data_IF_779297312646
#
_entry.id   IF_779297312646
#
_cell.length_a   1.000
_cell.length_b   1.000
_cell.length_c   1.000
_cell.angle_alpha   90.00
_cell.angle_beta   90.00
_cell.angle_gamma   90.00
#
_symmetry.space_group_name_H-M   'P 1'
#
loop_
_entity.id
_entity.type
_entity.pdbx_description
1 polymer ?
#
# COMPACT_ATOMS: atom_id res chain seq x y z
N UNK A 1 -30.39 -15.33 15.22
CA UNK A 1 -30.77 -15.82 14.03
C UNK A 1 -30.05 -13.92 13.38
N UNK A 2 -29.25 -13.60 12.60
CA UNK A 2 -29.31 -14.08 11.24
C UNK A 2 -30.76 -12.79 10.98
N UNK A 3 -30.28 -11.19 10.22
CA UNK A 3 -30.65 -10.83 9.23
C UNK A 3 -30.02 -9.93 8.26
N UNK A 4 -29.15 -10.72 7.20
CA UNK A 4 -29.96 -10.49 6.26
C UNK A 4 -29.60 -8.96 5.44
N UNK A 5 -28.48 -9.29 4.42
CA UNK A 5 -28.53 -8.32 3.37
C UNK A 5 -29.51 -7.78 2.11
N UNK A 6 -29.63 -6.58 2.09
CA UNK A 6 -30.70 -6.53 0.67
C UNK A 6 -29.67 -5.65 -0.22
N UNK A 7 -29.38 -6.90 -1.12
CA UNK A 7 -28.94 -6.65 -2.25
C UNK A 7 -30.18 -6.72 -3.57
N UNK A 8 -29.97 -5.03 -3.97
CA UNK A 8 -31.16 -5.93 -5.53
C UNK A 8 -30.76 -4.00 -6.14
N UNK A 9 -29.84 -4.58 -7.53
CA UNK A 9 -30.45 -4.59 -8.57
C UNK A 9 -31.04 -3.51 -9.72
N UNK A 10 -30.28 -2.35 -9.95
CA UNK A 10 -30.80 -1.70 -10.58
C UNK A 10 -29.41 -1.77 -11.90
N UNK A 11 -29.53 -1.49 -12.82
CA UNK A 11 -30.58 -1.87 -14.04
C UNK A 11 -29.75 -1.37 -15.47
N UNK A 12 -29.50 -2.47 -16.20
CA UNK A 12 -28.89 -2.35 -17.71
C UNK A 12 -28.70 -0.45 -18.19
N UNK A 13 -27.73 -0.17 -18.76
CA UNK A 13 -28.07 1.19 -19.54
C UNK A 13 -26.77 0.96 -20.88
N UNK A 14 -27.26 0.26 -22.12
CA UNK A 14 -25.89 0.61 -22.80
C UNK A 14 -26.68 1.80 -23.53
N UNK A 15 -25.38 2.65 -23.83
CA UNK A 15 -25.21 3.94 -24.25
C UNK A 15 -23.83 3.74 -25.33
N UNK A 16 -24.52 3.30 -27.03
CA UNK A 16 -23.69 3.01 -27.79
C UNK A 16 -23.43 4.59 -28.62
N UNK A 17 -22.71 5.40 -28.79
CA UNK A 17 -22.36 6.59 -29.40
C UNK A 17 -21.04 6.29 -30.08
N UNK A 18 -21.33 5.83 -31.21
CA UNK A 18 -20.11 5.74 -32.44
C UNK A 18 -20.50 6.92 -33.62
N UNK A 19 -18.93 7.84 -33.84
CA UNK A 19 -18.96 8.43 -35.11
C UNK A 19 -20.05 9.79 -35.33
N UNK A 20 -18.38 10.38 -34.55
CA UNK A 20 -18.47 12.23 -35.46
C UNK A 20 -17.12 12.56 -35.38
N UNK A 21 -17.02 12.89 -36.73
CA UNK A 21 -15.72 13.10 -37.76
C UNK A 21 -15.37 14.60 -37.49
N UNK A 22 -13.79 14.46 -37.42
CA UNK A 22 -12.90 15.76 -38.16
C UNK A 22 -12.83 16.67 -37.38
N UNK A 23 -11.99 16.94 -36.75
CA UNK A 23 -11.19 18.05 -37.11
C UNK A 23 -9.59 18.00 -36.43
N UNK A 24 -8.74 17.59 -37.18
CA UNK A 24 -7.04 18.04 -36.41
C UNK A 24 -6.94 19.50 -37.14
N UNK A 25 -6.25 20.04 -36.01
CA UNK A 25 -5.67 21.22 -36.10
C UNK A 25 -3.81 20.28 -35.95
N UNK A 26 -2.72 20.24 -37.54
CA UNK A 26 -1.44 19.01 -37.41
C UNK A 26 -0.73 20.57 -36.80
N UNK A 27 0.18 20.37 -36.03
CA UNK A 27 1.62 20.75 -35.42
C UNK A 27 2.08 21.79 -34.54
N UNK A 28 2.94 21.84 -33.36
CA UNK A 28 3.52 20.48 -33.14
C UNK A 28 4.71 21.33 -32.12
N UNK A 29 5.18 20.60 -30.76
CA UNK A 29 5.91 21.23 -29.70
C UNK A 29 6.11 19.89 -29.41
N UNK A 30 7.75 19.86 -30.18
CA UNK A 30 8.35 18.61 -29.52
C UNK A 30 8.76 18.29 -28.51
N UNK A 31 7.95 17.66 -27.55
CA UNK A 31 8.13 17.37 -26.14
C UNK A 31 9.69 15.87 -26.36
N UNK A 32 10.80 16.79 -26.74
CA UNK A 32 12.06 16.29 -26.04
C UNK A 32 12.11 14.96 -25.07
N UNK A 33 12.63 13.86 -26.00
CA UNK A 33 12.81 12.57 -24.63
C UNK A 33 13.69 12.81 -23.38
N UNK A 34 13.28 13.19 -22.52
CA UNK A 34 13.67 12.65 -20.83
C UNK A 34 13.58 11.47 -21.31
N UNK A 35 14.02 10.49 -21.66
CA UNK A 35 14.33 9.37 -20.76
C UNK A 35 15.54 9.85 -19.71
N UNK A 36 15.05 9.76 -18.85
CA UNK A 36 15.47 9.19 -17.92
C UNK A 36 15.62 8.42 -17.92
N UNK A 37 16.82 7.97 -17.86
CA UNK A 37 18.05 7.19 -17.72
C UNK A 37 17.64 6.31 -16.50
N UNK A 38 16.72 5.64 -16.30
CA UNK A 38 16.84 4.55 -14.80
C UNK A 38 17.92 4.27 -15.30
N UNK A 39 18.94 4.23 -14.80
CA UNK A 39 19.96 3.38 -14.74
C UNK A 39 19.48 2.38 -13.43
N UNK A 40 19.52 1.01 -14.35
CA UNK A 40 19.47 -0.29 -13.97
C UNK A 40 20.26 -0.86 -13.22
N UNK A 41 20.16 0.02 -11.84
CA UNK A 41 20.91 -0.75 -10.93
C UNK A 41 20.02 -2.19 -10.44
N UNK A 42 20.95 -3.32 -10.24
CA UNK A 42 20.70 -4.09 -10.33
C UNK A 42 19.40 -4.56 -9.19
N UNK A 43 18.66 -4.90 -9.52
CA UNK A 43 17.40 -4.94 -8.62
C UNK A 43 17.62 -5.67 -7.51
N UNK A 44 17.69 -5.36 -6.22
CA UNK A 44 18.19 -5.76 -4.94
C UNK A 44 16.62 -7.05 -5.36
N UNK A 45 17.32 -8.41 -4.52
CA UNK A 45 16.03 -9.50 -4.82
C UNK A 45 15.53 -9.42 -3.17
N UNK A 46 14.00 -8.56 -3.29
CA UNK A 46 14.11 -7.40 -2.34
C UNK A 46 13.37 -9.10 -1.53
N UNK A 47 13.12 -10.53 -1.94
CA UNK A 47 13.20 -11.73 -1.20
C UNK A 47 14.08 -11.91 -0.35
N UNK A 48 15.15 -11.61 -0.79
CA UNK A 48 16.47 -12.16 0.58
C UNK A 48 16.83 -10.99 1.57
N UNK A 49 15.88 -10.24 1.68
CA UNK A 49 16.11 -9.08 2.41
C UNK A 49 14.72 -9.30 3.25
N UNK A 50 13.82 -9.66 2.60
CA UNK A 50 12.33 -9.70 3.99
C UNK A 50 12.75 -10.88 4.73
N UNK A 51 14.06 -11.50 5.09
CA UNK A 51 13.72 -12.04 6.37
C UNK A 51 14.62 -11.35 7.37
N UNK A 52 15.42 -10.05 7.15
CA UNK A 52 16.04 -9.37 7.92
C UNK A 52 14.88 -7.91 8.25
N UNK A 53 13.92 -7.46 7.75
CA UNK A 53 13.24 -6.26 7.44
C UNK A 53 11.93 -6.49 8.24
N UNK A 54 11.58 -6.11 9.59
CA UNK A 54 10.59 -5.83 10.13
C UNK A 54 9.55 -6.99 10.78
N UNK A 55 10.06 -7.98 12.01
CA UNK A 55 9.37 -8.62 12.89
C UNK A 55 9.43 -6.89 13.86
N UNK A 56 8.49 -6.71 13.87
CA UNK A 56 7.62 -5.45 14.95
C UNK A 56 6.91 -6.28 15.92
N UNK A 57 7.59 -7.03 17.10
CA UNK A 57 7.02 -7.82 17.88
C UNK A 57 8.09 -8.45 18.64
N UNK A 58 8.52 -8.29 19.99
CA UNK A 58 9.38 -9.04 20.86
C UNK A 58 8.35 -10.09 21.25
N UNK A 59 8.42 -10.97 20.40
CA UNK A 59 7.45 -12.27 20.36
C UNK A 59 6.06 -12.44 19.93
N UNK A 60 5.25 -13.41 20.45
CA UNK A 60 3.47 -14.12 19.76
C UNK A 60 2.89 -12.99 18.97
N UNK A 61 3.41 -11.70 18.66
CA UNK A 61 2.77 -10.66 17.87
C UNK A 61 3.35 -9.97 16.84
N UNK A 62 4.14 -11.33 16.33
CA UNK A 62 5.20 -11.01 15.58
C UNK A 62 4.22 -10.36 14.08
N UNK A 63 4.69 -9.50 13.12
CA UNK A 63 4.03 -9.20 11.93
C UNK A 63 5.03 -8.18 11.17
N UNK A 64 4.84 -8.62 9.74
CA UNK A 64 5.42 -7.14 8.80
C UNK A 64 4.74 -6.15 8.80
N UNK A 65 5.43 -5.26 8.82
CA UNK A 65 5.82 -3.79 9.14
C UNK A 65 4.84 -3.13 7.98
N UNK A 66 4.25 -4.06 6.91
CA UNK A 66 3.23 -3.16 5.73
C UNK A 66 2.60 -3.88 6.32
N UNK A 67 2.07 -4.88 6.55
CA UNK A 67 0.89 -5.45 7.18
C UNK A 67 0.51 -5.17 8.13
N UNK A 68 1.37 -4.23 9.37
CA UNK A 68 1.04 -3.64 10.82
C UNK A 68 0.35 -2.23 10.04
N UNK A 69 0.82 -1.65 9.16
CA UNK A 69 0.10 -0.19 8.56
C UNK A 69 -1.09 -0.77 8.23
N UNK A 70 -1.41 -1.83 6.97
CA UNK A 70 -2.69 -2.29 6.72
C UNK A 70 -3.43 -2.27 7.58
N UNK A 71 -3.22 -2.83 8.83
CA UNK A 71 -4.06 -2.99 10.10
C UNK A 71 -4.47 -1.70 10.54
N UNK A 72 -3.36 -1.10 10.92
CA UNK A 72 -3.74 0.62 11.50
C UNK A 72 -4.54 0.94 10.58
N UNK A 73 -4.42 0.91 9.32
CA UNK A 73 -5.28 1.75 8.46
C UNK A 73 -6.53 1.28 8.12
N UNK A 74 -6.98 -0.18 8.39
CA UNK A 74 -8.36 -0.47 8.49
C UNK A 74 -9.14 -0.34 9.65
N UNK A 75 -8.27 -0.05 10.90
CA UNK A 75 -8.59 0.39 12.13
C UNK A 75 -9.46 1.38 12.15
N UNK A 76 -8.73 2.13 10.96
CA UNK A 76 -9.17 3.60 10.47
C UNK A 76 -8.39 4.93 11.10
N UNK A 77 -6.86 4.35 11.11
CA UNK A 77 -5.69 5.33 11.28
C UNK A 77 -5.70 6.11 12.96
N UNK A 78 -5.82 5.22 13.86
CA UNK A 78 -6.03 5.09 15.37
C UNK A 78 -4.99 6.21 15.35
N UNK A 79 -4.89 7.34 16.94
CA UNK A 79 -3.65 7.63 17.10
C UNK A 79 -3.13 7.30 18.41
N UNK A 80 -3.42 5.86 18.53
CA UNK A 80 -3.45 5.29 19.40
C UNK A 80 -3.56 3.33 19.39
N UNK A 81 -4.03 2.90 20.20
CA UNK A 81 -4.25 1.44 20.26
C UNK A 81 -5.10 0.66 18.94
N UNK A 82 -4.26 -0.43 18.12
CA UNK A 82 -5.66 -0.51 17.16
C UNK A 82 -5.08 -2.38 17.46
N UNK A 83 -6.24 -3.51 16.81
CA UNK A 83 -5.80 -4.80 16.70
C UNK A 83 -5.38 -5.26 15.43
N UNK A 84 -4.81 -6.69 15.79
CA UNK A 84 -4.13 -7.02 14.10
C UNK A 84 -3.66 -8.16 14.72
N UNK A 85 -3.76 -9.15 13.46
CA UNK A 85 -3.90 -10.72 13.21
C UNK A 85 -1.61 -10.64 13.20
N UNK A 86 -1.38 -11.55 14.33
CA UNK A 86 0.23 -11.98 13.76
C UNK A 86 0.17 -12.89 12.76
N UNK A 87 1.63 -13.40 12.63
CA UNK A 87 2.26 -14.45 11.48
C UNK A 87 1.89 -15.99 11.73
N UNK A 88 1.22 -15.57 13.28
CA UNK A 88 0.75 -17.42 14.02
C UNK A 88 -0.83 -16.92 14.20
N UNK A 89 -1.10 -15.98 13.51
CA UNK A 89 -2.75 -16.20 13.42
C UNK A 89 -3.46 -15.68 14.69
N UNK A 90 -2.51 -15.10 15.82
CA UNK A 90 -2.91 -14.41 16.66
C UNK A 90 -3.65 -13.28 16.81
N UNK A 91 -4.89 -13.40 18.17
CA UNK A 91 -5.32 -11.43 18.03
C UNK A 91 -3.74 -11.08 18.46
N UNK A 92 -3.56 -9.48 18.47
CA UNK A 92 -2.52 -8.99 18.91
C UNK A 92 -3.20 -7.44 18.63
N UNK A 93 -2.53 -7.05 19.85
CA UNK A 93 -2.92 -5.15 19.90
C UNK A 93 -1.53 -4.59 19.72
N UNK A 94 -1.31 -3.37 18.41
CA UNK A 94 -0.39 -2.44 18.09
C UNK A 94 -0.74 -1.10 18.84
N UNK A 95 0.15 -0.05 19.15
CA UNK A 95 -0.01 0.91 19.19
C UNK A 95 0.55 2.21 18.11
N UNK A 96 -0.14 3.10 17.35
CA UNK A 96 0.29 4.09 16.70
C UNK A 96 2.11 4.34 17.07
N UNK A 97 2.06 5.18 18.05
CA UNK A 97 3.02 5.75 18.83
C UNK A 97 4.90 4.89 18.59
N UNK A 98 4.31 3.64 19.20
CA UNK A 98 5.38 2.53 19.00
C UNK A 98 5.69 1.89 17.85
N UNK A 99 4.52 1.66 16.98
CA UNK A 99 4.50 0.35 16.28
C UNK A 99 4.41 1.06 15.16
N UNK A 100 3.53 1.97 14.95
CA UNK A 100 3.62 2.46 13.44
C UNK A 100 4.52 3.85 12.65
N UNK A 101 4.14 4.93 13.53
CA UNK A 101 5.37 5.99 13.61
C UNK A 101 6.51 5.85 13.61
N UNK A 102 7.46 4.65 14.36
CA UNK A 102 8.45 5.36 13.85
C UNK A 102 9.12 4.40 12.62
N UNK A 103 7.89 3.55 11.70
CA UNK A 103 7.87 3.39 10.78
C UNK A 103 8.79 4.58 9.46
N UNK A 104 8.24 5.60 10.01
CA UNK A 104 7.84 6.86 8.95
C UNK A 104 8.65 8.28 9.44
N UNK A 105 9.47 7.63 10.50
CA UNK A 105 10.36 8.73 11.17
C UNK A 105 11.57 8.28 12.11
N UNK A 106 11.55 7.09 11.52
CA UNK A 106 12.79 6.60 11.72
C UNK A 106 14.06 5.87 10.66
N UNK A 107 15.29 6.59 10.33
CA UNK A 107 15.92 6.77 9.46
C UNK A 107 16.74 5.22 9.59
N UNK A 108 16.95 4.27 8.38
CA UNK A 108 17.03 2.95 7.81
C UNK A 108 15.78 1.57 8.73
N UNK A 109 14.73 2.40 8.67
CA UNK A 109 13.86 1.74 9.28
C UNK A 109 13.27 0.35 8.25
N UNK A 110 13.28 0.61 6.80
CA UNK A 110 12.80 0.01 5.81
C UNK A 110 14.15 -1.44 5.13
N UNK A 111 15.53 -0.38 5.21
CA UNK A 111 16.79 -0.94 4.96
C UNK A 111 17.94 -0.01 5.33
N UNK A 112 18.97 -0.78 5.25
CA UNK A 112 20.17 0.32 5.48
C UNK A 112 20.02 1.69 4.44
N UNK A 113 20.43 2.37 5.28
CA UNK A 113 19.81 3.82 4.41
C UNK A 113 19.09 4.63 3.83
N UNK A 114 17.89 3.87 4.27
CA UNK A 114 16.58 4.50 3.96
C UNK A 114 16.36 5.43 4.79
N UNK A 115 15.46 6.46 4.17
CA UNK A 115 15.21 7.49 4.98
C UNK A 115 13.84 7.57 5.51
N UNK A 116 13.02 8.18 6.71
CA UNK A 116 12.37 8.76 7.07
C UNK A 116 11.17 9.01 6.43
#
# INVERSE_FOLDING_TARGET
MKGKRFFWLIGLGLCLIALGWGLEPTRAASNDSMETAVSSAPHPDYNAQLNTTQQQGGGECDIYAVDLIGAWVDAGALEGSFPFTSLDEESCTGDFNTDVLPLFTTEDAWFAGSQA
#
